data_IF_937329961326
#
_entry.id   IF_937329961326
#
_cell.length_a   1.000
_cell.length_b   1.000
_cell.length_c   1.000
_cell.angle_alpha   90.00
_cell.angle_beta   90.00
_cell.angle_gamma   90.00
#
_symmetry.space_group_name_H-M   'P 1'
#
loop_
_entity.id
_entity.type
_entity.pdbx_description
1 polymer ?
#
# COMPACT_ATOMS: atom_id res chain seq x y z
N UNK A 1 -14.39 -49.99 16.03
CA UNK A 1 -14.14 -49.62 15.39
C UNK A 1 -14.78 -47.79 15.85
N UNK A 2 -13.65 -47.28 15.98
CA UNK A 2 -13.72 -45.81 16.23
C UNK A 2 -13.61 -44.94 15.16
N UNK A 3 -15.24 -44.41 14.55
CA UNK A 3 -15.14 -43.66 13.48
C UNK A 3 -14.57 -42.52 14.04
N UNK A 4 -13.56 -41.78 13.13
CA UNK A 4 -12.80 -40.67 13.12
C UNK A 4 -13.68 -39.32 12.70
N UNK A 5 -13.90 -38.87 13.73
CA UNK A 5 -14.62 -37.39 13.10
C UNK A 5 -14.03 -36.62 12.30
N UNK A 6 -14.05 -36.92 11.07
CA UNK A 6 -13.60 -35.28 10.04
C UNK A 6 -14.36 -34.42 10.88
N UNK A 7 -13.23 -33.41 10.88
CA UNK A 7 -13.96 -32.52 11.79
C UNK A 7 -14.60 -31.38 10.33
N UNK A 8 -15.90 -31.23 10.37
CA UNK A 8 -16.20 -30.15 9.19
C UNK A 8 -15.79 -28.69 9.41
N UNK A 9 -14.11 -28.74 9.43
CA UNK A 9 -13.58 -27.68 9.05
C UNK A 9 -14.11 -27.12 7.77
N UNK A 10 -15.40 -26.24 7.50
CA UNK A 10 -15.33 -25.50 6.92
C UNK A 10 -14.18 -24.33 6.55
N UNK A 11 -13.12 -24.97 6.00
CA UNK A 11 -12.02 -24.07 5.78
C UNK A 11 -12.46 -23.56 4.54
N UNK A 12 -13.16 -21.67 5.09
CA UNK A 12 -12.90 -21.24 3.87
C UNK A 12 -11.85 -21.22 2.83
N UNK A 13 -12.02 -21.04 2.06
CA UNK A 13 -11.05 -21.94 1.00
C UNK A 13 -10.36 -20.35 0.19
N UNK A 14 -9.55 -19.51 0.99
CA UNK A 14 -9.25 -18.26 0.74
C UNK A 14 -8.78 -18.41 -0.89
N UNK A 15 -9.48 -18.04 -1.69
CA UNK A 15 -9.31 -18.36 -3.35
C UNK A 15 -8.08 -16.92 -3.84
N UNK A 16 -7.37 -16.65 -3.42
CA UNK A 16 -6.19 -15.60 -3.71
C UNK A 16 -5.43 -15.83 -5.30
N UNK A 17 -5.86 -14.47 -6.21
CA UNK A 17 -5.28 -14.51 -7.32
C UNK A 17 -3.91 -14.69 -7.44
N UNK A 18 -2.90 -14.65 -8.15
CA UNK A 18 -1.30 -14.38 -8.58
C UNK A 18 -0.52 -13.18 -7.84
N UNK A 19 -1.68 -11.83 -8.04
CA UNK A 19 -1.68 -10.70 -8.19
C UNK A 19 -1.80 -10.08 -6.49
N UNK A 20 -3.09 -11.14 -5.54
CA UNK A 20 -3.42 -10.97 -4.91
C UNK A 20 -2.02 -11.76 -3.46
N UNK A 21 -1.01 -12.62 -3.88
CA UNK A 21 -0.34 -13.36 -3.57
C UNK A 21 0.64 -12.48 -3.54
N UNK A 22 1.07 -11.97 -4.63
CA UNK A 22 2.06 -11.10 -4.70
C UNK A 22 2.31 -9.62 -3.95
N UNK A 23 0.84 -9.16 -3.74
CA UNK A 23 0.79 -8.50 -3.25
C UNK A 23 1.05 -8.13 -1.49
N UNK A 24 0.20 -9.59 -0.67
CA UNK A 24 0.52 -10.39 0.55
C UNK A 24 1.63 -10.26 0.64
N UNK A 25 2.56 -11.24 -0.55
CA UNK A 25 4.25 -11.37 0.15
C UNK A 25 4.89 -10.11 0.55
N UNK A 26 4.57 -8.67 0.08
CA UNK A 26 5.09 -7.78 0.53
C UNK A 26 4.80 -7.02 1.53
N UNK A 27 3.28 -7.39 2.13
CA UNK A 27 2.59 -6.60 3.54
C UNK A 27 3.81 -7.28 5.06
N UNK A 28 4.50 -6.86 4.70
CA UNK A 28 5.78 -6.57 6.52
C UNK A 28 5.47 -5.91 7.34
N UNK A 29 4.43 -4.54 7.23
CA UNK A 29 3.81 -3.78 8.33
C UNK A 29 4.07 -2.73 8.26
N UNK A 30 5.81 -2.50 7.45
CA UNK A 30 6.43 -1.13 7.52
C UNK A 30 6.54 -0.71 6.75
N UNK A 31 5.58 -0.92 5.36
CA UNK A 31 5.76 -0.19 3.83
C UNK A 31 4.29 0.43 4.21
N UNK A 32 4.61 1.64 3.07
CA UNK A 32 2.34 1.94 2.97
C UNK A 32 2.15 1.65 1.79
N UNK A 33 0.74 1.54 1.76
CA UNK A 33 -0.14 0.41 0.48
C UNK A 33 0.66 1.30 -1.15
N UNK A 34 1.48 2.71 -0.93
CA UNK A 34 1.82 3.20 -2.37
C UNK A 34 3.43 2.64 -2.42
N UNK A 35 4.06 2.41 -1.36
CA UNK A 35 5.44 1.48 -1.66
C UNK A 35 5.40 0.39 -1.95
N UNK A 36 4.04 -0.41 -1.36
CA UNK A 36 4.02 -1.93 -1.93
C UNK A 36 3.39 -1.99 -3.43
N UNK A 37 2.37 -0.97 -3.95
CA UNK A 37 2.15 -1.02 -5.14
C UNK A 37 3.37 -0.89 -6.05
N UNK A 38 4.18 0.28 -5.85
CA UNK A 38 5.91 0.72 -6.48
C UNK A 38 6.32 -0.67 -6.67
N UNK A 39 6.81 -1.58 -5.11
CA UNK A 39 7.46 -2.79 -5.84
C UNK A 39 6.54 -3.79 -6.27
N UNK A 40 5.66 -3.96 -6.02
CA UNK A 40 4.50 -5.09 -7.16
C UNK A 40 4.28 -5.19 -8.27
N UNK A 41 4.55 -3.22 -8.64
CA UNK A 41 4.42 -3.00 -10.41
C UNK A 41 3.07 -2.77 -10.36
N UNK A 42 2.06 -2.47 -9.35
CA UNK A 42 0.70 -2.10 -9.67
C UNK A 42 0.76 -0.35 -9.85
N UNK A 43 -0.57 -0.23 -10.68
CA UNK A 43 -1.10 1.30 -10.25
C UNK A 43 -1.81 1.45 -8.60
N UNK A 44 -1.64 2.71 -7.79
CA UNK A 44 -2.00 3.23 -6.71
C UNK A 44 -3.39 2.33 -6.14
N UNK A 45 -4.47 2.26 -7.37
CA UNK A 45 -5.55 2.07 -7.77
C UNK A 45 -5.67 0.67 -7.73
N UNK A 46 -4.95 0.06 -8.37
CA UNK A 46 -5.23 -1.66 -8.48
C UNK A 46 -4.76 -2.25 -7.39
N UNK A 47 -3.56 -2.00 -6.70
CA UNK A 47 -3.05 -1.77 -5.22
C UNK A 47 -3.93 -1.93 -4.29
N UNK A 48 -5.08 -0.61 -4.48
CA UNK A 48 -6.10 -0.42 -3.55
C UNK A 48 -7.16 -1.13 -3.37
N UNK A 49 -7.40 -1.52 -4.41
CA UNK A 49 -8.68 -3.01 -4.74
C UNK A 49 -8.06 -3.95 -4.03
N UNK A 50 -7.15 -4.62 -4.30
CA UNK A 50 -6.36 -6.08 -3.84
C UNK A 50 -6.47 -5.78 -2.63
N UNK A 51 -5.91 -4.53 -1.68
CA UNK A 51 -5.73 -4.32 -0.16
C UNK A 51 -7.04 -4.15 0.53
N UNK A 52 -8.13 -3.68 -0.53
CA UNK A 52 -9.82 -3.47 0.12
C UNK A 52 -10.24 -5.10 0.14
N UNK A 53 -10.15 -5.77 -0.38
CA UNK A 53 -10.13 -7.39 -0.89
C UNK A 53 -9.69 -7.76 0.42
N UNK A 54 -8.78 -7.76 0.78
CA UNK A 54 -7.56 -8.45 1.76
C UNK A 54 -7.84 -7.63 3.54
N UNK A 55 -8.49 -6.94 3.31
CA UNK A 55 -8.99 -5.96 4.77
C UNK A 55 -10.44 -6.69 4.81
N UNK A 56 -11.38 -6.46 3.51
CA UNK A 56 -12.50 -7.02 3.87
C UNK A 56 -12.69 -8.40 4.28
N UNK A 57 -12.10 -9.10 4.04
CA UNK A 57 -11.59 -10.66 4.11
C UNK A 57 -11.44 -10.79 5.72
N UNK A 58 -10.71 -9.58 6.31
CA UNK A 58 -9.85 -10.12 7.52
C UNK A 58 -8.45 -10.43 7.59
N UNK A 59 -7.81 -10.82 6.00
CA UNK A 59 -6.50 -11.34 5.97
C UNK A 59 -5.00 -10.17 6.18
N UNK A 60 -5.61 -8.82 6.42
CA UNK A 60 -5.12 -7.64 6.68
C UNK A 60 -5.97 -6.85 7.12
N UNK A 61 -4.66 -5.81 8.56
CA UNK A 61 -5.59 -4.75 9.30
C UNK A 61 -4.40 -3.53 8.81
N UNK A 62 -5.06 -2.52 8.63
CA UNK A 62 -4.18 -1.32 8.59
C UNK A 62 -3.51 -1.24 10.03
N UNK A 63 -2.30 -0.10 9.88
CA UNK A 63 -1.60 0.30 11.26
C UNK A 63 -1.97 1.61 11.16
N UNK A 64 -2.36 1.95 12.17
CA UNK A 64 -2.15 3.84 12.33
C UNK A 64 -1.00 4.25 11.70
N UNK A 65 -0.89 5.13 10.99
CA UNK A 65 0.15 5.78 10.20
C UNK A 65 1.62 5.98 11.30
N UNK A 66 2.62 5.25 11.63
CA UNK A 66 3.66 5.96 12.16
C UNK A 66 3.90 7.18 11.46
N UNK A 67 4.38 8.66 12.17
CA UNK A 67 4.44 9.51 11.34
C UNK A 67 5.70 10.04 11.05
N UNK A 68 5.66 9.29 9.62
CA UNK A 68 6.65 9.44 8.83
C UNK A 68 7.21 10.48 8.04
N UNK A 69 8.25 11.86 8.26
CA UNK A 69 8.58 13.31 8.00
C UNK A 69 8.31 13.22 6.64
N UNK A 70 7.71 12.60 6.15
CA UNK A 70 7.89 12.56 4.55
C UNK A 70 6.75 13.18 3.65
N UNK A 71 6.00 13.55 4.46
CA UNK A 71 4.86 14.83 4.02
C UNK A 71 5.85 16.07 3.37
N UNK A 72 6.85 16.65 4.47
CA UNK A 72 7.95 17.44 4.68
C UNK A 72 8.45 17.61 3.45
N UNK A 73 8.99 16.81 2.66
CA UNK A 73 9.76 16.45 1.57
C UNK A 73 8.88 16.74 -0.32
N UNK A 74 7.42 16.23 -0.11
CA UNK A 74 6.94 17.20 -1.24
C UNK A 74 6.23 18.60 -0.89
N UNK A 75 6.17 19.08 -0.24
CA UNK A 75 6.10 20.46 0.14
C UNK A 75 7.31 21.51 -0.32
N UNK A 76 8.72 21.01 0.01
CA UNK A 76 9.63 21.54 -0.13
C UNK A 76 10.04 21.86 -1.38
N UNK A 77 9.71 20.66 -2.60
CA UNK A 77 10.09 20.59 -3.82
C UNK A 77 9.37 21.67 -4.59
N UNK A 78 7.86 21.82 -4.12
CA UNK A 78 6.95 22.57 -5.05
C UNK A 78 7.25 23.98 -4.61
N UNK A 79 7.53 24.80 -3.42
CA UNK A 79 8.24 25.93 -2.86
C UNK A 79 9.48 26.41 -3.40
N UNK A 80 9.99 25.60 -3.29
CA UNK A 80 11.85 25.04 -4.25
C UNK A 80 11.94 26.30 -5.68
N UNK A 81 10.90 25.19 -6.20
CA UNK A 81 10.75 25.46 -7.81
C UNK A 81 9.40 26.95 -8.11
N UNK A 82 8.74 27.24 -7.32
CA UNK A 82 8.37 28.04 -7.46
C UNK A 82 8.71 29.59 -7.18
N UNK A 83 10.05 29.70 -5.77
CA UNK A 83 11.09 30.37 -5.77
C UNK A 83 12.11 30.73 -6.54
N UNK A 84 12.77 29.76 -7.50
CA UNK A 84 13.69 30.07 -8.37
C UNK A 84 12.70 30.54 -9.78
N UNK A 85 11.50 29.80 -10.13
CA UNK A 85 10.83 30.75 -11.27
C UNK A 85 10.54 32.43 -10.85
N UNK A 86 9.99 32.89 -9.84
CA UNK A 86 9.66 34.30 -9.35
C UNK A 86 11.66 34.86 -9.25
N UNK A 87 12.65 34.22 -8.54
CA UNK A 87 13.60 35.23 -8.90
C UNK A 87 14.61 35.05 -10.22
N UNK A 88 14.37 33.82 -10.94
CA UNK A 88 14.34 34.22 -12.44
C UNK A 88 14.12 35.58 -13.43
N UNK A 89 12.84 35.49 -12.51
CA UNK A 89 11.77 37.16 -13.99
C UNK A 89 12.75 38.32 -13.32
N UNK A 90 12.37 37.82 -12.05
CA UNK A 90 12.99 39.41 -11.36
C UNK A 90 14.52 40.22 -11.51
N UNK A 91 15.35 39.05 -12.05
CA UNK A 91 16.74 39.73 -12.93
C UNK A 91 17.10 40.26 -14.07
N UNK A 92 15.90 40.25 -14.63
CA UNK A 92 15.90 40.36 -16.65
C UNK A 92 15.28 41.88 -16.49
N UNK A 93 15.36 42.94 -15.58
CA UNK A 93 15.00 44.42 -15.66
C UNK A 93 16.05 44.96 -15.48
#
# INVERSE_FOLDING_TARGET
MAKLRSPDVSTEEINLSPDEWKILSLITGERSIREIAHLAKFTEFNAAKVFYGLISSGLVKLKKPQKKEDEKKAEEKKEKKEVKKKRGLFRRG
#
